data_IF_308594343066
#
_entry.id   IF_308594343066
#
_cell.length_a   1.000
_cell.length_b   1.000
_cell.length_c   1.000
_cell.angle_alpha   90.00
_cell.angle_beta   90.00
_cell.angle_gamma   90.00
#
_symmetry.space_group_name_H-M   'P 1'
#
loop_
_entity.id
_entity.type
_entity.pdbx_description
1 polymer ?
#
# COMPACT_ATOMS: atom_id res chain seq x y z
N UNK A 1 13.80 -1.57 18.78
CA UNK A 1 13.57 0.16 19.52
C UNK A 1 11.62 -0.29 18.99
N UNK A 2 10.80 -0.49 20.11
CA UNK A 2 9.18 0.03 20.02
C UNK A 2 9.17 1.41 20.00
N UNK A 3 8.97 2.07 19.22
CA UNK A 3 8.08 3.29 19.16
C UNK A 3 6.83 3.19 20.25
N UNK A 4 6.63 4.71 20.88
CA UNK A 4 5.85 5.00 21.57
C UNK A 4 4.06 4.94 20.89
N UNK A 5 4.01 3.53 21.75
CA UNK A 5 2.61 3.11 22.45
C UNK A 5 1.91 4.24 22.93
N UNK A 6 1.05 5.15 23.18
CA UNK A 6 -0.01 5.74 23.79
C UNK A 6 -0.80 5.17 24.91
N UNK A 7 -0.37 4.46 25.89
CA UNK A 7 -0.85 3.72 27.27
C UNK A 7 -2.12 2.97 26.55
N UNK A 8 -2.32 2.08 25.90
CA UNK A 8 -3.28 1.31 25.42
C UNK A 8 -2.43 0.43 24.66
N UNK A 9 -2.30 -1.29 25.33
CA UNK A 9 -2.21 -2.23 24.32
C UNK A 9 -2.35 -2.25 22.69
N UNK A 10 -1.49 -2.31 21.86
CA UNK A 10 -1.90 -2.90 20.69
C UNK A 10 -2.61 -4.12 20.97
N UNK A 11 -3.61 -3.61 20.09
CA UNK A 11 -5.09 -4.92 20.00
C UNK A 11 -4.85 -6.05 19.07
N UNK A 12 -3.56 -5.44 18.20
CA UNK A 12 -3.60 -6.44 17.34
C UNK A 12 -2.05 -7.57 18.03
N UNK A 13 -1.75 -7.23 18.74
CA UNK A 13 -0.52 -8.32 19.63
C UNK A 13 -1.45 -9.41 20.31
N UNK A 14 -0.52 -10.59 20.74
CA UNK A 14 -1.17 -11.12 21.57
C UNK A 14 -0.47 -10.71 23.27
N UNK A 15 -1.43 -11.17 24.05
CA UNK A 15 -1.43 -10.98 25.60
C UNK A 15 0.64 -11.16 25.86
N UNK A 16 1.20 -9.97 25.99
CA UNK A 16 2.19 -10.42 26.64
C UNK A 16 3.31 -10.84 25.46
N UNK A 17 3.06 -10.80 24.59
CA UNK A 17 4.01 -11.24 23.05
C UNK A 17 3.88 -9.76 22.03
N UNK A 18 5.14 -9.54 21.90
CA UNK A 18 5.77 -8.68 20.44
C UNK A 18 5.55 -9.42 19.51
N UNK A 19 4.24 -9.85 19.20
CA UNK A 19 4.27 -11.00 18.04
C UNK A 19 2.19 -10.97 18.29
N UNK A 20 2.08 -10.44 16.48
CA UNK A 20 0.75 -10.60 15.79
C UNK A 20 -0.09 -11.52 16.18
N UNK A 21 -1.67 -11.51 16.66
CA UNK A 21 -2.18 -12.16 16.68
C UNK A 21 -2.81 -12.58 14.95
N UNK A 22 -2.82 -14.20 14.85
CA UNK A 22 -2.58 -14.70 13.54
C UNK A 22 -3.50 -16.58 13.76
N UNK A 23 -3.93 -16.48 12.36
CA UNK A 23 -4.47 -17.59 12.22
C UNK A 23 -4.00 -19.03 12.45
N UNK A 24 -2.17 -18.87 12.34
CA UNK A 24 -1.14 -19.96 12.02
C UNK A 24 -0.90 -20.27 13.79
N UNK A 25 -1.48 -19.88 14.66
CA UNK A 25 -0.80 -20.04 15.93
C UNK A 25 0.29 -19.83 16.17
N UNK A 26 1.21 -18.87 16.00
CA UNK A 26 2.70 -18.40 15.68
C UNK A 26 2.90 -17.24 16.89
N UNK A 27 4.02 -17.98 17.76
CA UNK A 27 3.69 -16.91 18.52
C UNK A 27 5.33 -16.63 18.55
N UNK A 28 6.67 -16.86 17.49
CA UNK A 28 7.50 -16.17 17.49
C UNK A 28 7.74 -15.19 16.17
N UNK A 29 7.71 -13.72 16.45
CA UNK A 29 7.73 -12.67 15.46
C UNK A 29 8.48 -13.59 13.99
N UNK A 30 9.43 -13.87 13.86
CA UNK A 30 11.01 -14.48 12.74
C UNK A 30 9.88 -15.10 12.15
N UNK A 31 9.46 -16.41 12.81
CA UNK A 31 8.34 -17.48 12.30
C UNK A 31 7.36 -16.83 11.73
N UNK A 32 6.75 -15.59 12.35
CA UNK A 32 5.59 -14.84 11.47
C UNK A 32 5.98 -14.32 10.70
N UNK A 33 6.79 -13.62 10.25
CA UNK A 33 6.93 -12.55 8.97
C UNK A 33 7.44 -13.42 7.97
N UNK A 34 7.88 -15.17 8.19
CA UNK A 34 8.31 -15.53 7.31
C UNK A 34 7.15 -16.64 6.91
N UNK A 35 6.45 -16.92 7.47
CA UNK A 35 5.27 -17.77 6.62
C UNK A 35 4.12 -16.19 6.47
N UNK A 36 4.24 -15.08 6.52
CA UNK A 36 3.35 -14.29 6.26
C UNK A 36 4.33 -13.57 4.72
N UNK A 37 5.73 -13.82 4.53
CA UNK A 37 6.05 -13.51 3.16
C UNK A 37 5.73 -14.48 2.16
N UNK A 38 6.02 -15.87 2.51
CA UNK A 38 5.62 -17.09 1.86
C UNK A 38 4.33 -17.25 1.59
N UNK A 39 3.37 -16.88 2.20
CA UNK A 39 1.40 -16.99 2.03
C UNK A 39 1.57 -15.49 1.34
N UNK A 40 1.59 -14.62 1.22
CA UNK A 40 1.31 -13.65 0.30
C UNK A 40 2.06 -13.14 -0.92
N UNK A 41 3.36 -13.96 -1.29
CA UNK A 41 3.69 -13.93 -2.35
C UNK A 41 2.15 -15.34 -3.48
N UNK A 42 2.30 -16.60 -2.58
CA UNK A 42 1.68 -17.27 -3.19
C UNK A 42 0.15 -16.48 -3.49
N UNK A 43 -0.39 -15.89 -2.55
CA UNK A 43 -1.48 -15.23 -2.51
C UNK A 43 -1.59 -14.32 -3.75
N UNK A 44 -0.45 -12.99 -4.15
CA UNK A 44 -0.25 -11.98 -4.90
C UNK A 44 -0.24 -12.86 -6.44
N UNK A 45 0.11 -14.26 -6.38
CA UNK A 45 0.23 -14.94 -7.67
C UNK A 45 -1.33 -15.49 -7.97
N UNK A 46 -2.05 -15.15 -7.56
CA UNK A 46 -4.01 -15.32 -7.33
C UNK A 46 -4.41 -14.16 -7.70
N UNK A 47 -4.05 -13.07 -7.55
CA UNK A 47 -5.19 -11.72 -7.69
C UNK A 47 -5.36 -11.38 -8.94
N UNK A 48 -6.14 -11.56 -9.74
CA UNK A 48 -6.63 -10.97 -10.83
C UNK A 48 -6.34 -9.44 -11.14
N UNK A 49 -6.49 -9.13 -12.09
CA UNK A 49 -6.29 -7.61 -12.78
C UNK A 49 -7.25 -6.51 -12.04
N UNK A 50 -8.78 -7.26 -11.68
CA UNK A 50 -9.26 -6.06 -10.74
C UNK A 50 -10.35 -5.36 -11.69
N UNK A 51 -11.20 -4.15 -11.20
CA UNK A 51 -12.05 -3.46 -12.15
C UNK A 51 -11.47 -2.04 -12.32
N UNK A 52 -11.50 -1.19 -13.36
CA UNK A 52 -10.88 -0.12 -13.70
C UNK A 52 -11.45 0.72 -12.73
N UNK A 53 -13.04 0.69 -12.56
CA UNK A 53 -13.34 1.85 -11.42
C UNK A 53 -12.73 1.01 -9.95
N UNK A 54 -12.33 1.63 -9.19
CA UNK A 54 -11.78 0.72 -7.73
C UNK A 54 -11.59 1.97 -6.81
N UNK A 55 -12.47 2.11 -6.06
CA UNK A 55 -12.53 2.60 -4.78
C UNK A 55 -11.43 1.65 -3.37
N UNK A 56 -11.85 2.49 -2.31
CA UNK A 56 -11.34 2.14 -1.26
C UNK A 56 -11.80 0.76 -1.09
N UNK A 57 -12.61 0.19 -1.04
CA UNK A 57 -13.07 -1.01 -0.88
C UNK A 57 -12.50 -2.18 -1.81
N UNK A 58 -11.60 -1.79 -3.19
CA UNK A 58 -10.56 -2.35 -3.89
C UNK A 58 -9.52 -2.69 -3.37
N UNK A 59 -9.39 -1.63 -3.01
CA UNK A 59 -7.28 -2.05 -1.99
C UNK A 59 -8.33 -2.58 -0.92
N UNK A 60 -9.05 -2.43 -0.09
CA UNK A 60 -9.42 -3.90 1.07
C UNK A 60 -9.49 -5.00 0.52
N UNK A 61 -10.33 -5.33 -0.29
CA UNK A 61 -10.24 -6.46 -1.46
C UNK A 61 -8.83 -7.26 -1.32
N UNK A 62 -7.85 -6.49 -1.58
CA UNK A 62 -6.27 -6.36 -2.38
C UNK A 62 -5.80 -7.42 -1.21
N UNK A 63 -5.62 -5.99 0.16
CA UNK A 63 -5.38 -6.44 1.24
C UNK A 63 -6.23 -7.90 2.14
N UNK A 64 -7.56 -8.05 1.71
CA UNK A 64 -7.75 -9.13 2.11
C UNK A 64 -7.20 -10.73 1.39
N UNK A 65 -6.94 -10.30 0.27
CA UNK A 65 -6.56 -11.71 -0.56
C UNK A 65 -5.23 -11.60 -0.33
N UNK A 66 -4.39 -11.37 -0.20
CA UNK A 66 -3.07 -11.01 0.01
C UNK A 66 -2.85 -12.42 1.79
N UNK A 67 -3.74 -11.51 2.55
CA UNK A 67 -3.60 -11.68 4.06
C UNK A 67 -4.48 -12.72 4.97
N UNK A 68 -5.62 -12.98 4.16
CA UNK A 68 -6.78 -14.24 4.57
C UNK A 68 -6.24 -15.38 5.45
N UNK A 69 -5.37 -15.72 5.15
CA UNK A 69 -4.83 -16.97 5.82
C UNK A 69 -3.91 -16.75 6.46
N UNK A 70 -3.64 -15.15 7.11
CA UNK A 70 -2.51 -14.93 8.18
C UNK A 70 -3.72 -14.57 9.25
N UNK A 71 -4.21 -13.70 8.52
CA UNK A 71 -4.92 -12.61 9.90
C UNK A 71 -6.36 -12.68 9.58
N UNK A 72 -6.80 -12.63 11.07
CA UNK A 72 -8.33 -12.45 10.78
C UNK A 72 -9.10 -11.43 10.62
N UNK A 73 -8.59 -9.94 10.54
CA UNK A 73 -8.19 -8.60 10.13
C UNK A 73 -8.21 -8.65 8.93
N UNK A 74 -7.96 -9.33 7.89
CA UNK A 74 -7.36 -8.97 6.42
C UNK A 74 -8.11 -8.64 5.56
N UNK A 75 -7.66 -7.49 5.65
CA UNK A 75 -8.62 -6.46 4.37
C UNK A 75 -9.71 -5.28 5.32
N UNK A 76 -9.40 -4.90 6.85
CA UNK A 76 -10.09 -4.24 7.49
C UNK A 76 -9.27 -3.12 7.69
N UNK A 77 -9.66 -1.67 7.84
CA UNK A 77 -8.76 -0.35 8.21
C UNK A 77 -8.39 -0.73 9.69
N UNK A 78 -6.99 -0.06 9.78
CA UNK A 78 -6.38 -0.15 11.14
C UNK A 78 -6.98 0.65 12.26
N UNK A 79 -7.50 -0.06 13.45
CA UNK A 79 -7.52 1.06 14.40
C UNK A 79 -6.17 1.60 15.28
N UNK A 80 -5.63 1.61 15.39
CA UNK A 80 -4.60 2.40 15.86
C UNK A 80 -3.46 3.40 15.28
N UNK A 81 -2.84 4.49 15.09
CA UNK A 81 -2.11 4.85 15.50
C UNK A 81 -0.41 4.37 14.88
N UNK A 82 -0.21 5.23 13.55
CA UNK A 82 1.16 4.02 13.36
C UNK A 82 1.88 4.95 12.68
N UNK A 83 3.24 4.94 13.35
CA UNK A 83 4.70 5.54 12.79
C UNK A 83 5.48 4.79 12.09
N UNK A 84 6.74 5.59 11.29
CA UNK A 84 7.77 5.35 10.69
C UNK A 84 8.86 6.41 10.77
N UNK A 85 9.27 5.85 11.95
CA UNK A 85 10.46 6.52 12.54
C UNK A 85 9.63 7.95 12.99
N UNK A 86 10.01 9.29 13.19
CA UNK A 86 9.02 10.50 13.27
C UNK A 86 7.81 10.99 12.54
N UNK A 87 7.58 10.22 11.27
CA UNK A 87 6.69 10.15 10.50
C UNK A 87 5.37 9.43 11.14
N UNK A 88 4.24 10.66 11.64
CA UNK A 88 2.88 9.22 11.81
C UNK A 88 2.18 9.58 10.40
N UNK A 89 1.53 8.93 10.06
CA UNK A 89 0.55 8.44 8.94
C UNK A 89 -0.99 9.07 9.48
N UNK A 90 -1.63 8.63 8.91
CA UNK A 90 -3.16 9.44 8.59
C UNK A 90 -3.80 9.02 10.48
N UNK A 91 -4.72 10.04 10.94
CA UNK A 91 -4.56 9.41 12.16
C UNK A 91 -5.88 8.13 11.97
N UNK A 92 -6.13 7.23 12.37
CA UNK A 92 -7.28 5.95 12.23
C UNK A 92 -8.39 6.13 12.13
N UNK A 93 -8.75 6.89 12.70
CA UNK A 93 -10.44 7.29 13.02
C UNK A 93 -10.79 8.29 11.40
N UNK A 94 -9.88 8.54 11.09
CA UNK A 94 -10.18 9.61 9.49
C UNK A 94 -9.66 8.58 8.24
N UNK A 95 -9.51 7.33 8.46
CA UNK A 95 -8.51 6.26 7.24
C UNK A 95 -10.03 6.31 6.19
N UNK A 96 -11.12 6.32 6.91
CA UNK A 96 -12.15 5.85 5.79
C UNK A 96 -12.89 6.69 5.10
N UNK A 97 -12.58 8.39 5.92
CA UNK A 97 -13.08 9.59 5.25
C UNK A 97 -11.80 10.09 4.51
N UNK A 98 -10.49 10.03 4.86
CA UNK A 98 -9.56 10.58 3.93
C UNK A 98 -9.24 9.56 2.46
N UNK A 99 -9.62 8.43 3.14
CA UNK A 99 -9.24 7.20 1.83
C UNK A 99 -10.33 7.42 0.66
N UNK A 100 -11.72 7.64 1.47
CA UNK A 100 -13.03 7.75 0.08
C UNK A 100 -12.91 9.29 -0.21
N UNK A 101 -12.28 10.13 -0.12
CA UNK A 101 -11.82 11.34 -0.68
C UNK A 101 -10.76 11.14 -1.52
N UNK A 102 -10.05 10.90 -1.46
CA UNK A 102 -8.56 10.08 -2.30
C UNK A 102 -9.37 9.68 -3.31
N UNK A 103 -10.22 8.74 -3.44
CA UNK A 103 -10.57 7.67 -4.30
C UNK A 103 -11.44 8.56 -4.91
N UNK A 104 -11.85 9.50 -4.56
CA UNK A 104 -12.76 10.71 -5.50
C UNK A 104 -12.21 11.26 -6.30
N UNK A 105 -11.31 12.11 -6.22
CA UNK A 105 -9.89 12.64 -6.95
C UNK A 105 -9.78 12.05 -8.01
N UNK A 106 -8.95 10.67 -7.36
CA UNK A 106 -8.77 9.66 -8.61
C UNK A 106 -9.61 9.38 -9.88
N UNK A 107 -10.94 9.57 -9.08
CA UNK A 107 -12.09 8.68 -10.16
C UNK A 107 -12.61 9.78 -10.94
N UNK A 108 -12.72 11.29 -10.45
CA UNK A 108 -12.85 12.70 -11.27
C UNK A 108 -11.50 12.77 -12.27
N UNK A 109 -10.34 11.91 -12.06
CA UNK A 109 -9.33 11.99 -13.03
C UNK A 109 -9.61 10.87 -13.72
N UNK A 110 -10.62 10.39 -13.76
CA UNK A 110 -10.65 8.66 -14.94
C UNK A 110 -10.19 8.05 -14.77
N UNK A 111 -9.31 7.96 -13.54
CA UNK A 111 -8.36 6.83 -13.04
C UNK A 111 -7.11 7.06 -14.07
N UNK A 112 -6.66 7.94 -14.57
CA UNK A 112 -5.36 8.33 -14.90
C UNK A 112 -5.25 8.02 -16.77
N UNK A 113 -6.69 7.60 -16.94
CA UNK A 113 -6.64 7.01 -17.82
C UNK A 113 -6.15 8.10 -19.44
N UNK A 114 -6.00 7.57 -20.04
CA UNK A 114 -5.67 8.55 -21.56
C UNK A 114 -4.86 9.32 -21.16
N UNK A 115 -3.73 9.94 -19.89
CA UNK A 115 -2.91 10.82 -20.01
C UNK A 115 -1.57 10.29 -20.71
N UNK A 116 -1.27 11.06 -21.47
CA UNK A 116 -0.22 11.44 -21.58
C UNK A 116 1.25 10.51 -20.51
N UNK A 117 2.37 9.54 -21.01
CA UNK A 117 3.36 9.20 -19.80
C UNK A 117 4.02 10.47 -18.83
N UNK A 118 4.31 11.54 -19.48
CA UNK A 118 5.30 12.36 -18.54
C UNK A 118 3.60 13.19 -17.30
N UNK A 119 2.43 13.02 -17.65
CA UNK A 119 1.27 13.38 -16.79
C UNK A 119 1.10 12.05 -15.85
N UNK A 120 0.59 10.65 -16.41
CA UNK A 120 0.73 10.16 -15.80
C UNK A 120 1.50 9.29 -14.91
N UNK A 121 2.50 9.91 -15.52
CA UNK A 121 4.20 9.97 -13.87
C UNK A 121 3.73 10.45 -13.15
N UNK A 122 3.61 12.25 -13.49
CA UNK A 122 3.35 13.43 -12.20
C UNK A 122 2.38 12.78 -11.18
N UNK A 123 0.79 12.39 -12.16
CA UNK A 123 -0.33 12.12 -11.45
C UNK A 123 -0.16 10.63 -10.45
N UNK A 124 0.48 9.86 -10.84
CA UNK A 124 0.88 8.38 -9.93
C UNK A 124 1.29 8.80 -8.64
N UNK A 125 2.69 9.76 -8.88
CA UNK A 125 3.86 9.74 -7.71
C UNK A 125 2.57 10.65 -6.25
N UNK A 126 2.02 11.77 -7.21
CA UNK A 126 0.90 12.07 -6.31
C UNK A 126 0.24 11.24 -5.79
N UNK A 127 -0.89 10.41 -6.09
CA UNK A 127 -1.51 9.33 -5.33
C UNK A 127 -1.01 8.61 -4.74
N UNK A 128 0.31 8.02 -5.39
CA UNK A 128 1.03 6.75 -4.39
C UNK A 128 1.28 7.61 -3.09
N UNK A 129 2.18 8.86 -3.08
CA UNK A 129 2.24 9.51 -1.78
C UNK A 129 1.16 9.90 -0.99
N UNK A 130 0.27 10.14 -1.15
CA UNK A 130 -1.34 10.49 -0.70
C UNK A 130 -1.72 9.09 0.02
N UNK A 131 -1.96 8.16 -0.77
CA UNK A 131 -2.02 7.04 -0.13
C UNK A 131 -1.14 5.90 0.79
N UNK A 132 -0.12 6.05 0.51
CA UNK A 132 1.10 5.61 1.20
C UNK A 132 0.76 6.52 2.70
N UNK A 133 0.76 7.83 2.85
CA UNK A 133 0.60 8.60 3.59
C UNK A 133 -1.06 8.37 4.97
N UNK A 134 -2.19 7.67 4.33
CA UNK A 134 -2.73 7.09 4.60
C UNK A 134 -3.00 6.37 5.12
N UNK A 135 -1.78 4.95 4.98
CA UNK A 135 -1.38 3.87 5.43
C UNK A 135 -2.75 3.01 6.33
N UNK A 136 -3.68 2.63 5.05
CA UNK A 136 -4.64 2.20 5.72
C UNK A 136 -4.68 0.87 6.37
N UNK A 137 -3.55 -0.22 6.32
CA UNK A 137 -3.50 -1.10 7.40
C UNK A 137 -2.88 -1.62 8.11
N UNK A 138 -2.35 -2.12 9.42
CA UNK A 138 -1.73 -2.47 10.42
C UNK A 138 -0.37 -2.84 9.80
N UNK A 139 -0.65 -4.06 8.65
CA UNK A 139 0.92 -4.44 8.52
C UNK A 139 0.51 -4.30 6.50
N UNK A 140 1.03 -4.40 5.62
CA UNK A 140 0.80 -4.85 4.61
C UNK A 140 0.01 -3.53 3.57
N UNK A 141 0.16 -2.56 4.16
CA UNK A 141 -0.19 -1.09 3.23
C UNK A 141 0.89 -1.81 1.98
N UNK A 142 1.93 -0.88 1.94
CA UNK A 142 2.66 -1.44 0.95
C UNK A 142 2.63 -1.97 -0.32
N UNK A 143 2.15 -3.28 0.12
CA UNK A 143 2.38 -4.67 -0.98
C UNK A 143 0.29 -4.36 -1.73
N UNK A 144 -0.32 -3.76 -0.92
CA UNK A 144 -1.46 -3.67 -1.37
C UNK A 144 -1.58 -2.18 -2.44
N UNK A 145 -1.31 -1.57 -2.05
CA UNK A 145 -0.90 -0.14 -2.21
C UNK A 145 -0.28 -0.16 -3.92
N UNK A 146 0.80 -0.93 -3.76
CA UNK A 146 1.91 -1.31 -4.94
C UNK A 146 0.76 -2.27 -6.17
N UNK A 147 0.30 -3.37 -5.67
CA UNK A 147 -0.84 -4.10 -6.39
C UNK A 147 -2.17 -2.81 -6.68
N UNK A 148 -2.38 -2.29 -6.12
CA UNK A 148 -3.37 -1.11 -6.34
C UNK A 148 -3.34 -0.73 -7.51
N UNK A 149 -1.97 0.22 -7.33
CA UNK A 149 -1.16 0.68 -8.81
C UNK A 149 -0.28 0.09 -10.09
N UNK A 150 -0.15 -0.94 -9.65
CA UNK A 150 0.13 -2.15 -10.79
C UNK A 150 -1.65 -2.28 -11.53
N UNK A 151 -2.53 -1.87 -11.46
CA UNK A 151 -3.34 -3.07 -12.04
C UNK A 151 -4.23 -1.80 -11.99
N UNK A 152 -3.28 -0.35 -11.80
CA UNK A 152 -4.17 1.31 -12.29
C UNK A 152 -3.84 1.46 -13.72
N UNK A 153 -2.44 1.02 -13.15
CA UNK A 153 -1.24 1.44 -14.62
C UNK A 153 -1.92 0.50 -15.48
N UNK A 154 -1.96 -0.36 -16.08
CA UNK A 154 -2.28 -1.73 -16.98
C UNK A 154 -3.97 -1.09 -17.29
N UNK A 155 -4.54 -0.81 -16.33
CA UNK A 155 -6.01 -0.08 -17.38
C UNK A 155 -5.89 1.07 -17.92
N UNK A 156 -4.59 2.48 -17.56
CA UNK A 156 -4.03 3.19 -18.58
C UNK A 156 -3.45 3.06 -19.37
N UNK A 157 -3.16 1.98 -19.56
CA UNK A 157 -1.84 1.30 -20.82
C UNK A 157 -0.60 1.57 -20.47
N UNK A 158 -0.19 1.59 -19.27
CA UNK A 158 0.97 1.90 -18.91
C UNK A 158 1.37 -0.14 -17.69
N UNK A 159 2.83 -0.12 -17.58
CA UNK A 159 3.30 -1.62 -17.15
C UNK A 159 4.12 -0.52 -15.39
N UNK A 160 3.76 -0.68 -14.46
CA UNK A 160 4.78 -0.67 -13.27
C UNK A 160 6.10 -2.05 -13.03
N UNK A 161 7.45 -1.57 -13.49
CA UNK A 161 8.26 -2.58 -13.09
C UNK A 161 9.47 -2.00 -11.97
N UNK A 162 8.97 -2.65 -10.71
CA UNK A 162 9.69 -2.08 -9.75
C UNK A 162 11.28 -2.90 -9.43
N UNK A 163 12.01 -3.23 -10.82
CA UNK A 163 13.00 -4.11 -10.61
C UNK A 163 13.96 -3.03 -10.51
N UNK A 164 15.04 -3.81 -9.99
CA UNK A 164 16.33 -2.31 -9.36
C UNK A 164 16.05 -0.87 -8.74
N UNK A 165 15.23 -0.88 -7.95
CA UNK A 165 14.68 0.39 -7.38
C UNK A 165 15.10 0.13 -5.63
N UNK A 166 16.13 0.79 -5.06
CA UNK A 166 17.01 0.66 -3.93
C UNK A 166 15.92 0.75 -2.79
N UNK A 167 15.72 0.02 -1.86
CA UNK A 167 14.79 0.17 -0.44
C UNK A 167 15.20 1.84 -0.51
N UNK A 168 15.92 1.93 0.34
CA UNK A 168 16.84 3.15 0.92
C UNK A 168 16.18 4.08 -0.32
N UNK A 169 16.39 4.02 -1.46
CA UNK A 169 16.23 5.13 -2.32
C UNK A 169 14.76 5.29 -2.09
N UNK A 170 13.93 4.19 -2.38
CA UNK A 170 12.15 4.02 -1.99
C UNK A 170 12.10 4.68 -1.08
N UNK A 171 12.20 4.73 0.10
CA UNK A 171 12.01 5.07 1.73
C UNK A 171 12.11 6.86 1.38
N UNK A 172 13.62 7.50 1.03
CA UNK A 172 14.21 8.36 0.93
C UNK A 172 13.19 9.41 -0.31
N UNK A 173 12.34 8.86 -0.86
CA UNK A 173 11.40 9.53 -1.68
C UNK A 173 10.21 9.57 -1.13
N UNK A 174 9.84 8.48 -0.59
CA UNK A 174 8.01 8.46 0.28
C UNK A 174 8.69 9.68 1.34
N UNK A 175 9.53 9.69 2.26
CA UNK A 175 9.50 10.65 3.12
C UNK A 175 9.54 11.78 2.97
N UNK A 176 10.32 12.26 1.68
CA UNK A 176 10.01 13.82 1.20
C UNK A 176 8.86 13.97 0.57
N UNK A 177 7.93 13.36 -0.21
CA UNK A 177 6.86 13.09 -0.52
C UNK A 177 5.91 13.78 0.54
N UNK A 178 6.49 12.95 1.60
CA UNK A 178 5.23 12.98 2.81
C UNK A 178 5.73 14.87 3.31
N UNK A 179 6.90 15.39 3.32
CA UNK A 179 6.71 16.84 3.17
C UNK A 179 6.67 17.72 2.71
N UNK A 180 5.96 17.28 1.08
CA UNK A 180 5.23 17.98 0.36
C UNK A 180 6.24 18.08 -1.21
N UNK A 181 7.89 17.49 -1.43
CA UNK A 181 8.60 17.14 -1.92
C UNK A 181 8.42 15.70 -2.90
N UNK A 182 7.60 15.87 -3.84
CA UNK A 182 7.44 14.41 -4.84
C UNK A 182 8.75 14.54 -6.12
N UNK A 183 9.51 15.16 -5.89
CA UNK A 183 10.55 15.63 -7.12
C UNK A 183 11.16 13.82 -7.82
N UNK A 184 11.68 13.51 -5.84
CA UNK A 184 12.79 12.56 -5.65
C UNK A 184 11.38 10.52 -6.57
N UNK A 185 10.31 11.18 -5.94
CA UNK A 185 9.15 10.09 -6.27
C UNK A 185 8.82 10.18 -7.41
N UNK A 186 7.96 10.98 -8.30
CA UNK A 186 8.80 11.09 -9.69
C UNK A 186 10.32 10.78 -10.73
N UNK A 187 10.97 11.06 -10.06
CA UNK A 187 12.07 10.22 -10.73
C UNK A 187 12.48 8.77 -10.12
N UNK A 188 11.68 8.29 -9.42
CA UNK A 188 11.63 6.92 -9.32
C UNK A 188 10.71 5.97 -10.59
N UNK A 189 9.37 7.27 -10.50
CA UNK A 189 8.34 6.40 -11.38
C UNK A 189 8.77 6.49 -12.99
N UNK A 190 9.65 7.89 -13.57
CA UNK A 190 9.77 7.59 -14.51
C UNK A 190 10.55 6.60 -15.07
N UNK A 191 11.13 5.65 -13.93
CA UNK A 191 11.90 4.68 -14.42
C UNK A 191 11.68 3.33 -14.22
N UNK A 192 10.18 3.43 -13.66
CA UNK A 192 9.06 2.54 -13.17
C UNK A 192 8.07 1.68 -14.57
N UNK A 193 7.72 3.10 -14.80
CA UNK A 193 6.13 3.04 -15.81
C UNK A 193 7.23 3.19 -17.27
N UNK A 194 6.80 1.71 -17.92
CA UNK A 194 6.49 2.07 -19.47
C UNK A 194 5.27 1.51 -20.19
N UNK A 195 5.18 1.83 -21.40
CA UNK A 195 3.96 1.72 -22.43
C UNK A 195 3.63 0.18 -21.81
N UNK A 196 2.25 -0.63 -21.97
CA UNK A 196 1.94 -1.89 -21.70
C UNK A 196 1.99 -2.06 -23.48
N UNK A 197 2.74 -2.93 -23.54
CA UNK A 197 2.09 -3.79 -25.10
C UNK A 197 1.10 -3.70 -25.42
N UNK A 198 1.19 -3.47 -26.47
CA UNK A 198 -0.19 -4.08 -27.78
C UNK A 198 -0.49 -5.35 -27.70
N UNK A 199 -1.70 -5.73 -27.01
CA UNK A 199 -2.79 -6.72 -26.89
C UNK A 199 -2.87 -7.10 -28.25
N UNK A 200 -2.24 -7.86 -29.31
CA UNK A 200 -2.92 -8.10 -30.30
C UNK A 200 -4.57 -9.26 -30.27
#
# INVERSE_FOLDING_TARGET
>A
MSDKFGDGRDPYLYPGLNVMRNRLGIHQAQRLAQAAYELTALRAATIELGPLKRGLPHLCAIHRQLYRDIFDWAGHLREVDIYQGETRFCHFAYIEKEGNALMQDLEDESWLVGLPEDKFVDRLAHYYCEINMLHPFRIGSGLAQRIFFEQLAIHAGYILSWDDIPVEEWNLADQSGAMGDLSALRAIFRKVVSEAPETE
#
